data_IF_422656182617
#
_entry.id   IF_422656182617
#
_cell.length_a   1.000
_cell.length_b   1.000
_cell.length_c   1.000
_cell.angle_alpha   90.00
_cell.angle_beta   90.00
_cell.angle_gamma   90.00
#
_symmetry.space_group_name_H-M   'P 1'
#
loop_
_entity.id
_entity.type
_entity.pdbx_description
1 polymer ?
#
# COMPACT_ATOMS: atom_id res chain seq x y z
N UNK A 1 -14.73 -41.24 -14.96
CA UNK A 1 -15.21 -40.09 -13.43
C UNK A 1 -13.85 -39.42 -13.45
N UNK A 2 -12.75 -39.51 -13.81
CA UNK A 2 -11.86 -38.90 -12.94
C UNK A 2 -12.07 -37.75 -11.71
N UNK A 3 -12.00 -37.89 -10.89
CA UNK A 3 -11.81 -36.82 -9.09
C UNK A 3 -10.95 -36.15 -8.86
N UNK A 4 -10.88 -34.70 -9.46
CA UNK A 4 -10.22 -33.36 -9.41
C UNK A 4 -9.85 -33.39 -7.67
N UNK A 5 -9.14 -34.12 -7.11
CA UNK A 5 -8.46 -33.49 -5.93
C UNK A 5 -8.60 -32.10 -5.76
N UNK A 6 -8.72 -31.48 -5.20
CA UNK A 6 -8.19 -29.93 -4.91
C UNK A 6 -7.51 -29.90 -3.72
N UNK A 7 -6.12 -29.73 -4.11
CA UNK A 7 -4.99 -29.62 -3.11
C UNK A 7 -5.49 -28.45 -2.64
N UNK A 8 -5.29 -28.75 -0.98
CA UNK A 8 -5.74 -27.41 0.35
C UNK A 8 -4.32 -27.00 -0.17
N UNK A 9 -4.82 -25.42 -0.73
CA UNK A 9 -3.06 -24.57 -0.59
C UNK A 9 -3.14 -24.18 0.46
N UNK A 10 -2.21 -24.42 1.47
CA UNK A 10 -2.29 -23.99 2.88
C UNK A 10 -1.87 -22.40 2.90
N UNK A 11 -2.76 -21.68 3.21
CA UNK A 11 -2.82 -20.10 2.67
C UNK A 11 -1.83 -19.73 4.26
N UNK A 12 -0.58 -19.64 3.80
CA UNK A 12 0.13 -19.19 4.61
C UNK A 12 -0.24 -17.74 4.88
N UNK A 13 0.04 -17.28 6.31
CA UNK A 13 -0.26 -16.09 6.62
C UNK A 13 0.37 -14.91 6.41
N UNK A 14 0.06 -13.78 5.23
CA UNK A 14 0.36 -12.76 4.91
C UNK A 14 0.88 -11.85 5.72
N UNK A 15 2.18 -11.11 5.97
CA UNK A 15 2.47 -10.37 6.99
C UNK A 15 1.71 -9.12 6.76
N UNK A 16 0.64 -8.80 5.95
CA UNK A 16 -0.37 -8.19 5.50
C UNK A 16 -1.54 -8.32 4.85
N UNK A 17 -2.59 -7.81 5.30
CA UNK A 17 -4.04 -8.21 4.90
C UNK A 17 -4.05 -7.25 3.59
N UNK A 18 -4.93 -7.59 3.03
CA UNK A 18 -5.04 -7.88 1.11
C UNK A 18 -5.34 -6.13 1.34
N UNK A 19 -5.74 -5.27 2.10
CA UNK A 19 -6.19 -4.29 1.95
C UNK A 19 -5.17 -3.36 2.14
N UNK A 20 -4.37 -3.28 3.05
CA UNK A 20 -3.23 -2.73 3.18
C UNK A 20 -2.15 -2.73 2.23
N UNK A 21 -2.55 -3.64 1.43
CA UNK A 21 -1.55 -4.21 0.14
C UNK A 21 -1.50 -3.06 -0.94
N UNK A 22 -3.38 -2.94 -0.74
CA UNK A 22 -3.45 -2.15 -1.92
C UNK A 22 -3.34 -0.90 -1.67
N UNK A 23 -3.55 -0.33 -0.38
CA UNK A 23 -2.95 1.33 0.19
C UNK A 23 -1.42 1.40 -0.36
N UNK A 24 -0.65 0.25 -0.09
CA UNK A 24 0.60 0.41 0.26
C UNK A 24 0.70 0.74 -1.59
N UNK A 25 0.15 0.14 -2.70
CA UNK A 25 -0.09 0.24 -3.87
C UNK A 25 -0.09 1.23 -4.24
N UNK A 26 -1.40 1.90 -3.87
CA UNK A 26 -1.65 3.35 -4.04
C UNK A 26 -0.79 4.70 -3.60
N UNK A 27 0.05 4.25 -2.44
CA UNK A 27 0.46 5.38 -1.98
C UNK A 27 2.09 5.64 -2.66
N UNK A 28 2.47 4.30 -3.34
CA UNK A 28 3.98 3.79 -4.26
C UNK A 28 3.37 4.89 -5.77
N UNK A 29 1.92 4.72 -6.01
CA UNK A 29 1.21 5.13 -7.36
C UNK A 29 1.66 6.83 -7.74
N UNK A 30 1.23 7.16 -5.55
CA UNK A 30 1.68 8.49 -6.04
C UNK A 30 2.41 8.98 -5.76
N UNK A 31 4.15 8.23 -5.25
CA UNK A 31 5.01 8.62 -5.26
C UNK A 31 5.61 8.97 -6.26
N UNK A 32 5.66 7.65 -7.35
CA UNK A 32 5.55 7.85 -8.54
C UNK A 32 5.39 8.74 -9.59
N UNK A 33 3.81 9.15 -8.76
CA UNK A 33 3.52 10.15 -9.75
C UNK A 33 4.23 11.89 -9.38
N UNK A 34 4.62 12.08 -8.31
CA UNK A 34 5.14 13.08 -7.60
C UNK A 34 6.28 13.66 -8.90
N UNK A 35 7.08 12.37 -8.40
CA UNK A 35 8.73 12.64 -9.43
C UNK A 35 8.44 12.10 -11.08
N UNK A 36 7.42 12.25 -11.78
CA UNK A 36 6.93 11.96 -12.98
C UNK A 36 6.42 13.27 -13.40
N UNK A 37 5.57 13.90 -12.70
CA UNK A 37 5.15 15.43 -12.59
C UNK A 37 6.79 16.48 -12.69
N UNK A 38 6.86 16.15 -12.00
CA UNK A 38 8.07 16.81 -11.57
C UNK A 38 9.30 16.66 -13.06
N UNK A 39 9.12 15.26 -13.52
CA UNK A 39 9.90 15.00 -14.98
C UNK A 39 9.66 15.60 -15.69
N UNK A 40 8.45 15.57 -16.04
CA UNK A 40 6.87 16.60 -17.20
C UNK A 40 7.65 18.03 -17.19
N UNK A 41 7.81 18.66 -16.03
CA UNK A 41 8.10 20.18 -15.95
C UNK A 41 9.51 20.06 -16.42
N UNK A 42 10.39 19.34 -16.43
CA UNK A 42 11.84 19.75 -16.74
C UNK A 42 12.42 21.31 -16.15
N UNK A 43 12.10 21.49 -15.56
CA UNK A 43 12.58 22.59 -14.61
C UNK A 43 12.34 22.53 -13.19
N UNK A 44 13.95 22.65 -12.24
CA UNK A 44 14.14 22.17 -10.96
C UNK A 44 13.28 23.53 -10.25
N UNK A 45 13.41 24.38 -10.55
CA UNK A 45 13.32 25.54 -9.54
C UNK A 45 11.23 25.91 -10.26
N UNK A 46 10.70 24.79 -11.10
CA UNK A 46 9.09 24.99 -11.19
C UNK A 46 8.19 24.45 -10.48
N UNK A 47 7.29 25.21 -10.68
CA UNK A 47 6.52 25.15 -9.32
C UNK A 47 5.88 23.75 -8.90
N UNK A 48 5.34 22.64 -9.79
CA UNK A 48 5.49 21.42 -9.61
C UNK A 48 6.50 20.66 -8.42
N UNK A 49 8.08 20.87 -9.29
CA UNK A 49 9.24 20.30 -8.64
C UNK A 49 9.24 20.78 -7.01
N UNK A 50 8.94 22.38 -6.58
CA UNK A 50 9.38 23.28 -5.64
C UNK A 50 8.38 22.59 -4.59
N UNK A 51 6.94 22.74 -4.78
CA UNK A 51 6.09 22.87 -4.28
C UNK A 51 4.82 21.17 -4.27
N UNK A 52 4.62 20.58 -5.52
CA UNK A 52 3.61 19.81 -5.76
C UNK A 52 4.62 18.42 -5.40
N UNK A 53 5.25 18.26 -5.61
CA UNK A 53 6.32 17.01 -5.49
C UNK A 53 6.47 16.30 -4.11
N UNK A 54 7.35 17.66 -3.45
CA UNK A 54 7.84 17.33 -2.24
C UNK A 54 6.14 16.72 -1.65
N UNK A 55 5.19 17.64 -1.70
CA UNK A 55 3.93 16.84 -0.96
C UNK A 55 3.27 15.86 -1.25
N UNK A 56 3.65 15.89 -2.97
CA UNK A 56 2.74 14.09 -3.28
C UNK A 56 3.89 13.16 -2.59
N UNK A 57 4.76 12.95 -2.54
CA UNK A 57 6.11 12.09 -2.15
C UNK A 57 5.65 11.91 -0.58
N UNK A 58 5.92 12.96 0.30
CA UNK A 58 5.33 13.20 1.69
C UNK A 58 4.25 12.70 1.56
N UNK A 59 2.62 12.94 1.33
CA UNK A 59 1.89 11.94 1.53
C UNK A 59 2.12 10.43 1.00
N UNK A 60 2.75 9.93 0.53
CA UNK A 60 2.55 8.65 -0.32
C UNK A 60 3.62 8.17 1.17
N UNK A 61 4.55 8.51 1.60
CA UNK A 61 5.04 8.17 3.18
C UNK A 61 4.54 8.09 3.94
N UNK A 62 3.52 8.87 3.87
CA UNK A 62 2.41 9.00 5.26
C UNK A 62 1.61 8.05 5.47
N UNK A 63 0.91 7.83 4.18
CA UNK A 63 0.23 7.18 3.58
C UNK A 63 0.93 5.15 3.57
N UNK A 64 1.85 5.21 3.60
CA UNK A 64 2.90 3.83 3.90
C UNK A 64 2.59 3.74 5.37
N UNK A 65 2.96 4.48 6.18
CA UNK A 65 3.51 4.46 7.84
C UNK A 65 2.26 4.14 8.10
N UNK A 66 1.06 4.43 7.55
CA UNK A 66 0.06 4.54 8.25
C UNK A 66 -0.56 3.17 7.50
N UNK A 67 -0.57 2.75 6.35
CA UNK A 67 -1.02 1.33 5.78
C UNK A 67 0.02 -0.07 6.83
N UNK A 68 0.84 -0.14 7.27
CA UNK A 68 2.01 -0.47 8.11
C UNK A 68 1.40 -0.93 9.29
N UNK A 69 1.35 0.53 10.02
CA UNK A 69 0.80 1.05 11.41
C UNK A 69 -0.37 0.22 11.96
N UNK A 70 -1.48 0.29 10.68
CA UNK A 70 -2.59 0.19 11.24
C UNK A 70 -3.19 -1.31 11.26
N UNK A 71 -2.24 -2.28 11.02
CA UNK A 71 -1.53 -3.93 10.87
C UNK A 71 -2.25 -4.36 11.89
N UNK A 72 -1.53 -3.75 13.42
CA UNK A 72 -1.06 -4.20 14.66
C UNK A 72 -2.76 -4.16 15.55
N UNK A 73 -3.87 -3.83 15.13
CA UNK A 73 -4.91 -3.46 16.03
C UNK A 73 -6.45 -4.05 15.86
N UNK A 74 -6.25 -4.86 14.17
CA UNK A 74 -7.99 -5.35 13.70
C UNK A 74 -8.03 -6.79 13.44
N UNK A 75 -6.54 -7.39 13.53
CA UNK A 75 -6.78 -9.06 13.39
C UNK A 75 -6.84 -9.88 14.61
N UNK A 76 -6.55 -9.24 15.19
CA UNK A 76 -6.55 -9.97 16.96
C UNK A 76 -7.93 -10.45 17.80
N UNK A 77 -8.95 -9.33 17.55
CA UNK A 77 -10.20 -9.13 18.33
C UNK A 77 -11.35 -10.29 17.80
N UNK A 78 -10.73 -10.69 16.82
CA UNK A 78 -11.90 -11.93 16.11
C UNK A 78 -11.89 -12.87 15.84
N UNK A 79 -10.37 -13.22 16.56
CA UNK A 79 -9.84 -14.77 16.78
C UNK A 79 -10.06 -15.16 18.30
N UNK A 80 -10.78 -13.93 19.15
CA UNK A 80 -10.92 -14.80 20.57
C UNK A 80 -12.22 -14.65 21.28
N UNK A 81 -13.23 -14.63 20.22
CA UNK A 81 -14.53 -15.28 20.76
C UNK A 81 -14.81 -16.64 20.72
N UNK A 82 -15.14 -17.39 21.95
CA UNK A 82 -15.03 -19.14 22.23
C UNK A 82 -16.61 -19.34 21.50
N UNK A 83 -16.55 -20.22 20.82
CA UNK A 83 -18.17 -20.95 20.78
C UNK A 83 -17.83 -21.93 21.05
#
# INVERSE_FOLDING_TARGET
>A
MAKKNSKNIDKQPMFFSSFNYKIIGIAIFLIITGFTAMYMENEIDGFISLFISPIMVMSGYVIVIFAILKHNRGEQEESSQPS
#
